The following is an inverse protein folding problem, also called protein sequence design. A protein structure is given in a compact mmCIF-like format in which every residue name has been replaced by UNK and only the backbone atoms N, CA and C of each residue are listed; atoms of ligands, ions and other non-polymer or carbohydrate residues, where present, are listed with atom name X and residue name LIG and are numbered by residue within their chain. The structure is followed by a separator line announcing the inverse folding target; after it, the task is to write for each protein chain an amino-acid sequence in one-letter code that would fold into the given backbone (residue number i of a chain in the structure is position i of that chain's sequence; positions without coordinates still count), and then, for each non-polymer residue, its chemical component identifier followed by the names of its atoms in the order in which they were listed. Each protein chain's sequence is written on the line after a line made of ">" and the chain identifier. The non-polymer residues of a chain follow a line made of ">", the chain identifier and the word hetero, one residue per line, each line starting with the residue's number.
data_IF_090063603142
#
_entry.id   IF_090063603142
#
_cell.length_a   1.000
_cell.length_b   1.000
_cell.length_c   1.000
_cell.angle_alpha   90.00
_cell.angle_beta   90.00
_cell.angle_gamma   90.00
#
_symmetry.space_group_name_H-M   'P 1'
#
loop_
_entity.id
_entity.type
_entity.pdbx_description
1 polymer ?
#
# COMPACT_ATOMS: atom_id res chain seq x y z
N UNK A 1 -2.87 -15.00 -13.82
CA UNK A 1 -2.64 -13.85 -13.41
C UNK A 1 -1.81 -13.97 -11.82
N UNK A 2 -0.34 -13.90 -11.35
CA UNK A 2 0.13 -14.58 -9.75
C UNK A 2 -0.71 -13.75 -8.84
N UNK A 3 -1.51 -13.49 -7.99
CA UNK A 3 -1.72 -13.06 -6.95
C UNK A 3 -0.36 -12.44 -6.18
N UNK A 4 -0.44 -11.53 -5.93
CA UNK A 4 0.53 -10.90 -4.84
C UNK A 4 0.20 -10.60 -3.90
N UNK A 5 1.25 -10.84 -3.15
CA UNK A 5 1.30 -10.43 -1.92
C UNK A 5 0.92 -9.06 -1.67
N UNK A 6 -0.44 -8.75 -0.91
CA UNK A 6 -0.98 -7.66 -0.55
C UNK A 6 -0.33 -6.51 0.52
N UNK A 7 -0.56 -5.47 0.43
CA UNK A 7 0.30 -4.73 0.82
C UNK A 7 -1.08 -4.15 2.14
N UNK A 8 -0.37 -3.82 3.33
CA UNK A 8 -1.14 -3.30 3.91
C UNK A 8 -1.18 -2.11 4.31
N UNK A 9 -2.31 -1.36 4.81
CA UNK A 9 -2.87 -0.04 4.55
C UNK A 9 -1.54 0.47 5.31
N UNK A 10 -1.14 1.56 4.98
CA UNK A 10 -0.05 2.61 5.43
C UNK A 10 1.35 2.55 4.64
N UNK A 11 1.67 1.33 4.37
CA UNK A 11 2.91 0.88 3.33
C UNK A 11 2.59 2.45 2.63
N UNK A 12 4.12 2.67 1.70
CA UNK A 12 4.56 3.60 1.07
C UNK A 12 5.01 3.65 -0.05
N UNK A 13 4.50 3.79 -1.01
CA UNK A 13 5.09 3.31 -2.63
C UNK A 13 5.41 4.34 -3.09
N UNK A 14 6.68 4.00 -4.08
CA UNK A 14 6.84 5.28 -5.40
C UNK A 14 7.00 4.58 -6.60
N UNK A 15 6.29 5.40 -7.45
CA UNK A 15 5.87 5.14 -8.91
C UNK A 15 6.38 6.32 -10.09
N UNK A 16 6.68 6.37 -10.98
CA UNK A 16 7.47 7.68 -11.18
C UNK A 16 7.82 8.80 -10.44
N UNK A 17 8.29 8.17 -9.71
CA UNK A 17 9.14 9.27 -8.96
C UNK A 17 8.34 9.81 -7.60
N UNK A 18 6.90 9.82 -7.62
CA UNK A 18 5.93 9.93 -6.78
C UNK A 18 5.12 9.09 -5.31
N UNK A 19 5.35 9.79 -4.78
CA UNK A 19 5.01 8.72 -3.33
C UNK A 19 3.88 8.92 -2.76
N UNK A 20 3.63 7.49 -2.69
CA UNK A 20 1.76 7.69 -2.19
C UNK A 20 2.14 6.65 -0.73
N UNK A 21 0.84 6.85 -0.21
CA UNK A 21 0.35 5.91 0.97
C UNK A 21 -0.38 4.96 0.58
N UNK A 22 -0.36 3.84 0.65
CA UNK A 22 -1.64 2.46 0.33
C UNK A 22 -3.17 2.78 1.06
N UNK A 23 -4.22 3.46 1.01
CA UNK A 23 -5.15 3.05 1.85
C UNK A 23 -5.86 1.66 1.75
N UNK A 24 -5.51 0.87 0.79
CA UNK A 24 -6.29 -0.44 0.62
C UNK A 24 -5.60 -1.32 -1.17
N UNK A 25 -5.35 -2.45 -0.60
CA UNK A 25 -5.27 -3.31 -1.40
C UNK A 25 -5.45 -4.82 -1.64
N UNK A 26 -5.93 -4.93 -3.01
CA UNK A 26 -7.10 -6.31 -2.90
C UNK A 26 -6.00 -7.55 -3.43
N UNK A 27 -5.19 -6.86 -3.62
CA UNK A 27 -4.17 -8.16 -4.33
C UNK A 27 -4.52 -9.02 -5.21
N UNK A 28 -4.76 -7.85 -6.77
CA UNK A 28 -4.39 -7.56 -7.96
C UNK A 28 -3.77 -6.55 -8.75
N UNK A 29 -3.76 -6.21 -9.44
CA UNK A 29 -3.49 -5.51 -10.61
C UNK A 29 -3.57 -3.62 -9.98
N UNK A 30 -4.25 -3.40 -9.01
CA UNK A 30 -4.76 -2.39 -8.79
C UNK A 30 -4.45 -1.86 -7.42
N UNK A 31 -4.53 -0.44 -6.63
CA UNK A 31 -4.61 -0.34 -5.44
C UNK A 31 -4.92 1.05 -5.43
N UNK A 32 -5.72 1.24 -3.99
CA UNK A 32 -5.96 2.49 -3.50
C UNK A 32 -5.08 3.23 -2.73
N UNK A 33 -4.07 4.73 -3.09
CA UNK A 33 -3.50 5.17 -2.38
C UNK A 33 -3.97 6.75 -2.25
N UNK A 34 -3.15 7.25 -1.49
CA UNK A 34 -3.26 8.71 -0.78
C UNK A 34 -1.76 9.18 -1.51
N UNK A 35 -1.98 9.86 -2.49
CA UNK A 35 -0.89 10.81 -3.51
C UNK A 35 -1.07 12.44 -4.02
N UNK A 36 -0.10 12.99 -3.46
CA UNK A 36 -0.15 14.50 -2.96
C UNK A 36 -1.75 14.96 -2.13
N UNK A 37 -1.53 14.31 -1.23
CA UNK A 37 -3.42 14.14 -0.31
C UNK A 37 -4.43 13.95 -1.20
N UNK A 38 -3.98 13.11 -2.04
CA UNK A 38 -5.66 13.02 -2.85
C UNK A 38 -5.39 11.56 -3.02
N UNK A 39 -7.06 11.06 -2.75
CA UNK A 39 -7.33 9.88 -2.88
C UNK A 39 -7.17 9.31 -4.13
N UNK A 40 -6.63 8.34 -4.73
CA UNK A 40 -6.09 7.67 -6.16
C UNK A 40 -6.62 6.71 -6.42
N UNK A 41 -6.72 5.90 -7.45
CA UNK A 41 -6.23 4.45 -7.61
C UNK A 41 -4.99 4.21 -8.52
N UNK A 42 -3.86 3.58 -8.25
CA UNK A 42 -2.75 2.84 -8.87
C UNK A 42 -3.02 1.92 -9.14
N UNK A 43 -1.83 1.15 -10.52
CA UNK A 43 -1.98 -0.04 -11.37
C UNK A 43 -0.18 -0.36 -11.19
N UNK A 44 -0.22 -1.59 -10.54
CA UNK A 44 1.53 -2.08 -10.32
C UNK A 44 1.97 -1.84 -11.25
N UNK A 45 1.30 -2.05 -13.16
CA UNK A 45 2.36 -2.24 -14.10
C UNK A 45 1.42 -1.07 -15.06
N UNK A 46 1.56 0.19 -15.33
CA UNK A 46 1.48 0.68 -16.36
C UNK A 46 2.65 0.91 -17.33
N UNK A 47 2.93 0.95 -18.76
CA UNK A 47 3.99 1.05 -19.40
C UNK A 47 5.22 1.04 -19.14
N UNK A 48 5.65 -0.38 -18.80
CA UNK A 48 7.00 -0.66 -18.11
C UNK A 48 7.25 -0.01 -16.93
N UNK A 49 6.68 0.90 -16.40
CA UNK A 49 7.03 1.41 -14.94
C UNK A 49 6.79 0.83 -13.47
N UNK A 50 7.62 0.08 -12.82
CA UNK A 50 7.35 -0.97 -12.02
C UNK A 50 6.92 -0.05 -10.63
N UNK A 51 6.28 -0.15 -9.49
CA UNK A 51 5.80 0.42 -8.76
C UNK A 51 6.48 -0.16 -7.49
N UNK A 52 7.32 0.47 -6.29
CA UNK A 52 8.30 -0.27 -5.99
C UNK A 52 7.92 0.53 -4.03
N UNK A 53 8.01 -0.87 -3.30
CA UNK A 53 7.65 -0.36 -1.82
C UNK A 53 8.97 0.58 -1.22
N UNK A 54 8.77 1.36 -0.61
CA UNK A 54 9.70 2.34 -0.11
C UNK A 54 9.57 2.02 1.03
N UNK A 55 8.49 1.86 2.19
CA UNK A 55 8.51 1.37 3.21
C UNK A 55 7.01 0.80 3.48
N UNK A 56 7.44 -0.56 4.42
CA UNK A 56 5.91 -0.91 5.12
C UNK A 56 5.43 -0.22 6.83
N UNK A 57 4.32 -0.25 7.10
CA UNK A 57 3.75 0.26 8.05
C UNK A 57 4.68 -0.67 9.20
N UNK A 58 5.72 -0.27 10.24
CA UNK A 58 5.85 -0.82 11.38
C UNK A 58 4.84 -1.57 12.05
N UNK A 59 4.63 -2.92 12.26
CA UNK A 59 4.09 -4.14 12.34
C UNK A 59 4.05 -3.61 13.52
N UNK A 60 3.73 -3.44 14.35
CA UNK A 60 3.77 -2.96 16.18
C UNK A 60 2.51 -2.32 16.34
N UNK A 61 1.29 -1.99 15.30
CA UNK A 61 -0.09 -1.97 16.13
C UNK A 61 -0.45 -3.38 16.83
N UNK A 62 0.18 -4.18 17.65
CA UNK A 62 -0.11 -4.92 18.53
C UNK A 62 -0.92 -4.46 19.55
N UNK A 63 -2.61 -4.29 19.44
CA UNK A 63 -3.27 -4.33 20.07
C UNK A 63 -3.16 -4.69 21.31
N UNK A 64 -2.55 -4.52 22.39
CA UNK A 64 -2.35 -4.85 23.47
C UNK A 64 -3.78 -4.51 24.86
N UNK A 65 -4.84 -4.74 24.04
CA UNK A 65 -5.95 -4.79 25.08
C UNK A 65 -6.75 -6.33 24.87
N UNK A 66 -5.31 -7.54 25.41
CA UNK A 66 -5.97 -8.23 26.27
C UNK A 66 -6.06 -8.29 27.45
N UNK A 67 -7.45 -7.35 27.82
CA UNK A 67 -7.33 -6.62 29.27
C UNK A 67 -9.07 -6.10 29.27
N UNK A 68 -9.19 -6.99 30.69
CA UNK A 68 -10.10 -6.69 31.54
C UNK A 68 -12.09 -6.84 31.37
N UNK A 69 -12.19 -7.48 32.17
CA UNK A 69 -13.50 -8.33 32.74
C UNK A 69 -15.10 -8.53 31.47
#
# INVERSE_FOLDING_TARGET
>A
MSERERLPAGAVISYADELATVVEDFGGSSLDVIAGGIRQKWYWSFDGEECVVVSRPDTEAVDLNQGAL
#
